data_IF_998688954766
#
_entry.id   IF_998688954766
#
_cell.length_a   1.000
_cell.length_b   1.000
_cell.length_c   1.000
_cell.angle_alpha   90.00
_cell.angle_beta   90.00
_cell.angle_gamma   90.00
#
_symmetry.space_group_name_H-M   'P 1'
#
loop_
_entity.id
_entity.type
_entity.pdbx_description
1 polymer ?
#
# COMPACT_ATOMS: atom_id res chain seq x y z
N UNK A 1 8.86 -11.01 -2.02
CA UNK A 1 9.06 -10.13 -1.61
C UNK A 1 8.91 -10.06 -0.06
N UNK A 2 9.90 -9.74 0.61
CA UNK A 2 10.50 -10.73 1.72
C UNK A 2 9.19 -10.85 3.39
N UNK A 3 8.43 -10.56 2.93
CA UNK A 3 7.12 -10.94 3.85
C UNK A 3 6.79 -12.24 3.65
N UNK A 4 6.67 -12.40 2.42
CA UNK A 4 6.51 -14.24 2.14
C UNK A 4 7.71 -14.89 2.80
N UNK A 5 9.32 -14.70 3.04
CA UNK A 5 10.06 -15.26 3.78
C UNK A 5 9.63 -15.37 5.64
N UNK A 6 8.97 -14.88 6.19
CA UNK A 6 9.02 -15.01 7.56
C UNK A 6 9.69 -13.66 8.03
N UNK A 7 10.37 -13.38 7.67
CA UNK A 7 11.43 -12.08 7.75
C UNK A 7 11.16 -10.71 8.48
N UNK A 8 9.53 -10.36 9.07
CA UNK A 8 8.99 -9.26 9.13
C UNK A 8 10.05 -8.42 9.84
N UNK A 9 10.60 -8.93 11.11
CA UNK A 9 11.25 -7.84 11.96
C UNK A 9 12.69 -7.83 11.26
N UNK A 10 12.82 -8.06 10.26
CA UNK A 10 14.43 -7.43 9.86
C UNK A 10 14.07 -6.55 8.79
N UNK A 11 12.77 -6.62 7.95
CA UNK A 11 12.15 -6.07 6.93
C UNK A 11 11.63 -4.55 7.09
N UNK A 12 11.01 -4.61 8.66
CA UNK A 12 10.58 -3.44 8.68
C UNK A 12 11.59 -2.25 8.89
N UNK A 13 12.34 -2.24 9.83
CA UNK A 13 13.76 -1.27 10.56
C UNK A 13 13.84 -0.59 8.67
N UNK A 14 14.12 -1.53 8.22
CA UNK A 14 14.84 -0.68 6.62
C UNK A 14 13.90 -0.34 5.74
N UNK A 15 12.82 -0.53 5.51
CA UNK A 15 11.42 0.17 5.28
C UNK A 15 11.57 1.29 5.98
N UNK A 16 11.44 1.70 7.15
CA UNK A 16 11.55 2.74 8.25
C UNK A 16 12.61 3.57 7.58
N UNK A 17 13.73 3.00 7.63
CA UNK A 17 15.26 4.13 7.06
C UNK A 17 14.96 4.03 6.37
N UNK A 18 14.56 3.50 4.88
CA UNK A 18 14.01 4.08 3.84
C UNK A 18 13.11 5.59 3.88
N UNK A 19 12.18 5.85 4.29
CA UNK A 19 11.76 6.48 4.80
C UNK A 19 11.99 7.89 5.54
N UNK A 20 12.91 7.54 6.37
CA UNK A 20 13.33 8.77 6.79
C UNK A 20 14.65 9.29 6.34
N UNK A 21 15.14 8.99 5.07
CA UNK A 21 16.17 9.41 4.75
C UNK A 21 15.40 9.92 3.41
N UNK A 22 14.21 9.42 2.68
CA UNK A 22 13.24 9.39 1.63
C UNK A 22 11.73 9.70 2.25
N UNK A 23 10.92 10.73 2.64
CA UNK A 23 9.58 10.44 3.48
C UNK A 23 8.39 10.17 2.09
N UNK A 24 9.09 10.62 0.95
CA UNK A 24 7.59 10.54 -0.46
C UNK A 24 8.28 9.63 -1.33
N UNK A 25 8.85 8.62 -0.96
CA UNK A 25 8.74 7.58 -1.69
C UNK A 25 7.67 6.35 -1.62
N UNK A 26 7.03 6.24 -3.28
CA UNK A 26 5.81 6.06 -3.26
C UNK A 26 5.85 4.75 -2.80
N UNK A 27 6.72 3.56 -3.75
CA UNK A 27 6.62 2.29 -3.36
C UNK A 27 7.14 2.02 -2.15
N UNK A 28 8.01 2.18 -1.27
CA UNK A 28 8.12 2.48 -0.42
C UNK A 28 6.92 2.90 0.34
N UNK A 29 6.59 3.84 0.62
CA UNK A 29 4.93 3.25 1.35
C UNK A 29 3.91 2.72 0.92
N UNK A 30 3.74 2.51 0.17
CA UNK A 30 3.01 1.45 -0.61
C UNK A 30 2.91 0.05 -0.47
N UNK A 31 4.38 -0.05 -0.32
CA UNK A 31 4.54 -1.66 0.16
C UNK A 31 4.88 -2.20 2.09
N UNK A 32 5.44 -0.93 2.64
CA UNK A 32 5.45 -0.71 4.31
C UNK A 32 3.45 -0.72 4.84
N UNK A 33 3.17 -0.33 3.98
CA UNK A 33 1.73 0.19 4.41
C UNK A 33 0.93 -0.78 4.15
N UNK A 34 0.82 -1.47 2.71
CA UNK A 34 0.37 -2.62 2.32
C UNK A 34 0.71 -3.66 3.15
N UNK A 35 2.11 -3.95 3.63
CA UNK A 35 2.07 -5.12 4.78
C UNK A 35 1.78 -5.26 6.22
N UNK A 36 1.47 -3.91 6.56
CA UNK A 36 1.03 -3.38 7.76
C UNK A 36 -0.46 -3.86 7.33
N UNK A 37 -1.29 -3.61 6.85
CA UNK A 37 -2.48 -3.53 6.73
C UNK A 37 -2.86 -5.45 6.22
N UNK A 38 -2.09 -6.07 5.90
CA UNK A 38 -2.10 -7.38 4.90
C UNK A 38 -1.89 -8.26 6.53
N UNK A 39 -1.17 -7.84 7.53
CA UNK A 39 -0.18 -8.06 8.75
C UNK A 39 -1.95 -7.85 9.56
N UNK A 40 -2.51 -7.24 9.15
CA UNK A 40 -4.00 -6.54 10.69
C UNK A 40 -3.13 -5.83 11.48
N UNK A 41 -2.17 -5.33 11.60
CA UNK A 41 -1.06 -4.77 12.72
C UNK A 41 -1.32 -3.26 11.72
N UNK A 42 -1.02 -1.88 13.14
CA UNK A 42 -0.67 -0.52 12.51
C UNK A 42 -1.77 -0.20 11.34
N UNK A 43 -2.98 -0.52 11.62
CA UNK A 43 -4.17 -0.40 10.13
C UNK A 43 -3.97 0.74 10.01
N UNK A 44 -4.21 1.87 10.62
CA UNK A 44 -4.52 3.49 10.26
C UNK A 44 -3.14 4.24 9.93
N UNK A 45 -1.82 4.17 10.31
CA UNK A 45 -0.80 4.47 9.20
C UNK A 45 -0.23 3.61 8.17
N UNK A 46 -0.74 2.24 8.03
CA UNK A 46 -0.65 1.86 6.78
C UNK A 46 -1.12 2.43 5.89
N UNK A 47 -2.99 1.85 5.82
CA UNK A 47 -3.54 2.80 5.06
C UNK A 47 -3.50 4.40 4.77
N UNK A 48 -3.04 5.20 5.83
CA UNK A 48 -2.46 6.53 5.12
C UNK A 48 -1.29 6.38 4.61
N UNK A 49 -0.26 5.67 4.65
CA UNK A 49 1.10 5.60 3.70
C UNK A 49 0.76 4.99 2.58
N UNK A 50 -0.35 4.34 2.02
CA UNK A 50 -1.10 3.99 0.95
C UNK A 50 -1.75 4.70 0.51
N UNK A 51 -2.75 5.73 0.64
CA UNK A 51 -3.21 6.96 0.36
C UNK A 51 -2.27 8.31 -0.15
N UNK A 52 -1.02 8.26 0.84
CA UNK A 52 -0.07 9.07 0.37
C UNK A 52 0.49 8.44 -0.85
N UNK A 53 0.69 7.31 -0.58
CA UNK A 53 1.77 6.79 -2.41
C UNK A 53 0.65 6.80 -3.55
N UNK A 54 -0.84 6.80 -3.25
CA UNK A 54 -1.86 6.75 -4.41
C UNK A 54 -1.69 8.31 -4.55
N UNK A 55 -1.99 9.73 -3.61
CA UNK A 55 -1.83 10.69 -4.48
C UNK A 55 -0.33 11.19 -4.82
N UNK A 56 0.87 10.33 -5.01
CA UNK A 56 1.89 10.14 -5.42
C UNK A 56 2.02 10.36 -6.58
N UNK A 57 1.62 8.87 -6.76
CA UNK A 57 1.69 8.47 -8.18
C UNK A 57 -0.10 7.93 -8.83
N UNK A 58 -0.84 8.65 -9.08
CA UNK A 58 -2.52 8.37 -9.06
C UNK A 58 -2.77 7.70 -10.12
N UNK A 59 -1.79 7.38 -10.98
CA UNK A 59 -1.83 6.59 -12.27
C UNK A 59 -1.79 5.08 -12.19
N UNK A 60 -0.99 4.70 -11.04
CA UNK A 60 -0.36 3.93 -11.07
C UNK A 60 -0.87 2.62 -10.42
N UNK A 61 -1.49 1.85 -11.48
CA UNK A 61 -2.56 0.54 -11.15
C UNK A 61 -2.11 -0.21 -9.90
N UNK A 62 -0.91 -0.47 -9.77
CA UNK A 62 -0.62 -1.37 -8.47
C UNK A 62 -1.09 -0.62 -7.35
N UNK A 63 -0.93 0.65 -7.65
CA UNK A 63 -0.44 1.20 -6.09
C UNK A 63 -1.88 1.21 -5.74
N UNK A 64 -2.45 1.72 -6.54
CA UNK A 64 -4.12 1.75 -6.44
C UNK A 64 -5.12 0.92 -5.90
N UNK A 65 -4.71 -0.20 -6.80
CA UNK A 65 -5.14 -1.64 -6.23
C UNK A 65 -5.03 -1.88 -4.63
N UNK A 66 -3.29 -1.41 -4.48
CA UNK A 66 -3.33 -1.67 -2.79
C UNK A 66 -4.10 -1.08 -1.60
N UNK A 67 -4.61 0.71 -2.32
CA UNK A 67 -5.54 1.09 -1.74
C UNK A 67 -6.90 0.61 -1.65
N UNK A 68 -7.03 -0.12 -2.54
CA UNK A 68 -8.75 -1.21 -2.79
C UNK A 68 -8.30 -2.19 -1.96
N UNK A 69 -7.23 -2.96 -1.30
CA UNK A 69 -7.28 -3.49 -0.71
C UNK A 69 -7.30 -3.57 0.25
N UNK A 70 -6.51 -2.23 1.06
CA UNK A 70 -6.60 -1.69 1.87
C UNK A 70 -7.92 -1.93 2.79
N UNK A 71 -8.60 -0.52 1.93
CA UNK A 71 -9.93 -0.42 2.30
C UNK A 71 -11.03 -1.73 2.66
N UNK A 72 -11.09 -2.46 1.79
CA UNK A 72 -11.65 -3.98 1.86
C UNK A 72 -11.07 -4.69 3.19
N UNK A 73 -9.91 -4.84 3.43
CA UNK A 73 -9.20 -5.61 5.12
C UNK A 73 -9.63 -4.80 6.27
N UNK A 74 -10.45 -3.18 6.18
CA UNK A 74 -10.41 -2.65 6.86
C UNK A 74 -12.08 -2.52 7.01
N UNK A 75 -13.13 -3.33 5.96
CA UNK A 75 -14.46 -3.58 5.65
C UNK A 75 -15.21 -1.95 5.39
N UNK A 76 -14.28 -1.56 4.63
CA UNK A 76 -15.01 -0.11 3.89
C UNK A 76 -15.26 -0.61 2.36
N UNK A 77 -15.91 -1.44 2.19
CA UNK A 77 -16.30 -1.61 1.03
C UNK A 77 -16.34 -1.17 -0.22
N UNK A 78 -17.73 -0.11 0.31
CA UNK A 78 -17.86 0.88 -1.07
C UNK A 78 -16.53 1.56 -1.40
N UNK A 79 -15.56 1.75 -0.69
CA UNK A 79 -14.39 2.64 -0.96
C UNK A 79 -13.35 1.56 -1.73
N UNK A 80 -13.57 -0.03 -1.31
CA UNK A 80 -12.81 -0.98 -1.70
C UNK A 80 -12.82 -1.14 -3.35
N UNK A 81 -14.62 -1.08 -3.72
CA UNK A 81 -15.24 -1.23 -5.02
C UNK A 81 -14.42 -0.01 -5.69
N UNK A 82 -14.37 1.32 -5.32
CA UNK A 82 -14.46 2.54 -5.85
C UNK A 82 -12.92 2.28 -6.35
N UNK A 83 -11.97 1.88 -5.58
CA UNK A 83 -10.18 2.00 -5.69
C UNK A 83 -10.53 0.72 -6.93
N UNK A 84 -10.41 -0.34 -6.53
CA UNK A 84 -10.41 -1.42 -7.30
C UNK A 84 -10.88 -1.38 -8.70
N UNK A 85 -12.04 -0.74 -8.93
CA UNK A 85 -12.49 -0.70 -10.46
C UNK A 85 -11.27 0.54 -11.02
N UNK A 86 -11.25 1.47 -10.44
CA UNK A 86 -9.83 2.59 -11.26
C UNK A 86 -8.68 1.82 -11.02
N UNK A 87 -8.16 0.80 -10.00
CA UNK A 87 -6.94 0.19 -10.44
C UNK A 87 -6.90 -0.54 -11.84
N UNK A 88 -8.09 -1.29 -12.04
CA UNK A 88 -8.27 -2.13 -13.03
C UNK A 88 -8.22 -1.03 -14.46
N UNK A 89 -8.81 0.12 -14.77
CA UNK A 89 -9.16 0.86 -15.65
C UNK A 89 -7.58 1.73 -15.71
N UNK A 90 -6.49 1.84 -14.81
CA UNK A 90 -5.48 2.35 -15.31
C UNK A 90 -4.09 1.38 -15.72
N UNK A 91 -5.25 -0.05 -15.75
CA UNK A 91 -3.54 -0.84 -16.14
C UNK A 91 -4.65 -0.65 -17.70
N UNK A 92 -3.47 -0.29 -18.54
CA UNK A 92 -4.01 -0.61 -19.57
C UNK A 92 -3.79 -2.54 -20.32
N UNK A 93 -4.56 -2.91 -20.71
CA UNK A 93 -5.15 -4.10 -21.17
C UNK A 93 -3.83 -4.51 -22.35
N UNK A 94 -2.85 -5.60 -21.88
CA UNK A 94 -1.85 -5.82 -22.98
C UNK A 94 -2.80 -6.32 -24.42
#
# INVERSE_FOLDING_TARGET
AYERLKEWPKAEPNFRKALELFPDQPQVLNYLGYSWVDMNINLREGLQMIQKAVELRPSDGYIVDSLGWAYFRLGRFDDAVRELERAVSLKPED
#
